data_IF_462102967056
#
_entry.id   IF_462102967056
#
_cell.length_a   1.000
_cell.length_b   1.000
_cell.length_c   1.000
_cell.angle_alpha   90.00
_cell.angle_beta   90.00
_cell.angle_gamma   90.00
#
_symmetry.space_group_name_H-M   'P 1'
#
loop_
_entity.id
_entity.type
_entity.pdbx_description
1 polymer ?
#
# COMPACT_ATOMS: atom_id res chain seq x y z
N UNK A 1 13.27 -1.41 1.16
CA UNK A 1 11.57 -1.82 0.46
C UNK A 1 12.31 -2.00 -1.11
N UNK A 2 12.13 -3.06 -1.35
CA UNK A 2 12.11 -3.36 -3.17
C UNK A 2 10.98 -3.37 -3.69
N UNK A 3 10.96 -2.27 -4.14
CA UNK A 3 9.30 -2.08 -4.85
C UNK A 3 9.55 -1.16 -6.50
N UNK A 4 8.71 -1.82 -7.53
CA UNK A 4 8.72 -1.39 -8.91
C UNK A 4 7.79 -2.00 -9.25
N UNK A 5 7.65 -1.08 -10.68
CA UNK A 5 6.55 -1.19 -11.95
C UNK A 5 6.98 -2.84 -12.54
N UNK A 6 7.94 -2.77 -12.82
CA UNK A 6 8.45 -4.10 -13.65
C UNK A 6 9.83 -3.78 -13.95
N UNK A 7 10.80 -5.05 -14.23
CA UNK A 7 12.46 -4.41 -14.53
C UNK A 7 13.18 -3.80 -14.30
N UNK A 8 13.09 -2.92 -12.97
CA UNK A 8 13.61 -1.45 -12.05
C UNK A 8 14.60 -2.12 -11.40
N UNK A 9 13.89 -3.61 -10.78
CA UNK A 9 14.91 -4.16 -9.62
C UNK A 9 15.85 -5.33 -10.63
N UNK A 10 17.55 -5.19 -10.53
CA UNK A 10 17.65 -5.87 -11.23
C UNK A 10 18.62 -7.15 -10.20
N UNK A 11 18.55 -8.40 -10.15
CA UNK A 11 19.31 -9.57 -9.15
C UNK A 11 20.11 -8.88 -8.24
N UNK A 12 21.54 -8.49 -8.71
CA UNK A 12 22.45 -7.75 -8.06
C UNK A 12 21.94 -6.96 -7.35
N UNK A 13 21.55 -5.81 -7.51
CA UNK A 13 20.77 -4.58 -6.76
C UNK A 13 19.82 -5.44 -5.52
N UNK A 14 19.32 -6.42 -6.11
CA UNK A 14 18.10 -6.81 -4.81
C UNK A 14 19.48 -7.43 -3.71
N UNK A 15 20.24 -7.81 -4.58
CA UNK A 15 21.18 -9.15 -3.45
C UNK A 15 22.21 -7.78 -2.72
N UNK A 16 22.53 -7.05 -3.28
CA UNK A 16 22.92 -5.66 -2.39
C UNK A 16 22.01 -4.75 -1.45
N UNK A 17 21.12 -4.56 -1.94
CA UNK A 17 19.82 -4.67 -0.55
C UNK A 17 19.68 -5.48 0.32
N UNK A 18 19.94 -6.44 0.33
CA UNK A 18 19.82 -7.80 1.50
C UNK A 18 20.95 -7.55 1.99
N UNK A 19 22.06 -7.08 1.54
CA UNK A 19 23.15 -7.03 2.60
C UNK A 19 23.46 -6.10 2.98
N UNK A 20 22.69 -4.94 2.65
CA UNK A 20 22.95 -3.98 3.25
C UNK A 20 21.37 -3.26 4.19
N UNK A 21 20.94 -4.55 4.64
CA UNK A 21 19.48 -4.05 5.24
C UNK A 21 19.28 -5.11 6.05
N UNK A 22 18.92 -5.15 7.78
CA UNK A 22 18.73 -6.41 8.32
C UNK A 22 17.56 -7.18 8.19
N UNK A 23 16.47 -6.36 6.94
CA UNK A 23 14.91 -6.85 6.64
C UNK A 23 15.12 -6.28 5.54
N UNK A 24 14.43 -6.96 3.96
CA UNK A 24 13.84 -6.59 2.89
C UNK A 24 12.53 -6.57 2.60
N UNK A 25 11.53 -5.66 2.53
CA UNK A 25 10.65 -5.84 2.11
C UNK A 25 10.48 -5.66 0.38
N UNK A 26 10.02 -6.78 -0.12
CA UNK A 26 9.47 -6.97 -1.45
C UNK A 26 8.43 -6.82 -2.10
N UNK A 27 8.16 -5.99 -3.08
CA UNK A 27 6.69 -6.38 -4.02
C UNK A 27 6.84 -7.39 -5.04
N UNK A 28 6.38 -8.29 -5.42
CA UNK A 28 6.90 -9.59 -6.61
C UNK A 28 6.62 -8.86 -8.05
N UNK A 29 6.10 -7.49 -7.74
CA UNK A 29 5.84 -7.05 -9.07
C UNK A 29 7.05 -6.72 -9.74
N UNK A 30 7.86 -6.11 -9.14
CA UNK A 30 9.13 -6.28 -9.14
C UNK A 30 10.00 -6.68 -9.85
N UNK A 31 9.79 -8.59 -9.36
CA UNK A 31 10.55 -9.23 -9.60
C UNK A 31 10.08 -10.38 -11.00
N UNK A 32 8.80 -10.27 -11.09
CA UNK A 32 8.25 -11.22 -12.25
C UNK A 32 7.53 -10.11 -12.66
N UNK A 33 7.65 -8.96 -13.26
CA UNK A 33 7.00 -8.13 -14.24
C UNK A 33 7.79 -7.58 -15.25
N UNK A 34 7.80 -8.54 -16.49
CA UNK A 34 8.61 -7.74 -17.41
C UNK A 34 7.64 -6.75 -18.69
N UNK A 35 8.34 -5.92 -19.62
CA UNK A 35 8.09 -5.50 -20.69
C UNK A 35 8.00 -5.71 -21.61
N UNK A 36 7.12 -6.11 -22.46
CA UNK A 36 7.41 -6.44 -23.84
C UNK A 36 7.99 -5.63 -24.99
N UNK A 37 9.05 -5.86 -25.40
CA UNK A 37 9.81 -4.68 -25.68
C UNK A 37 9.38 -4.33 -27.38
N UNK A 38 8.12 -5.22 -27.69
CA UNK A 38 7.66 -4.58 -29.38
C UNK A 38 6.21 -3.59 -28.96
N UNK A 39 5.47 -4.20 -28.02
CA UNK A 39 4.25 -3.36 -27.67
C UNK A 39 3.90 -2.49 -26.27
N UNK A 40 5.16 -3.12 -25.54
CA UNK A 40 5.52 -2.44 -24.02
C UNK A 40 4.03 -2.88 -23.05
N UNK A 41 3.35 -4.01 -23.26
CA UNK A 41 2.39 -4.62 -22.50
C UNK A 41 3.47 -5.08 -21.18
N UNK A 42 2.57 -5.43 -19.96
CA UNK A 42 3.21 -5.77 -18.97
C UNK A 42 2.93 -7.66 -19.24
N UNK A 43 4.04 -8.58 -18.68
CA UNK A 43 3.60 -9.86 -18.82
C UNK A 43 4.33 -10.39 -17.67
N UNK A 44 3.43 -11.57 -16.77
CA UNK A 44 4.40 -11.83 -15.82
C UNK A 44 5.10 -13.19 -16.40
N UNK A 45 5.99 -13.23 -15.96
CA UNK A 45 7.05 -14.70 -15.43
C UNK A 45 6.99 -14.94 -14.44
N UNK A 46 7.15 -16.66 -14.42
CA UNK A 46 7.34 -17.30 -13.16
C UNK A 46 8.31 -17.38 -12.39
N UNK A 47 8.13 -16.76 -11.30
CA UNK A 47 9.20 -16.56 -9.73
C UNK A 47 10.53 -17.46 -9.69
N UNK A 48 10.44 -18.65 -10.82
CA UNK A 48 11.69 -19.29 -10.74
C UNK A 48 12.53 -19.13 -11.64
N UNK A 49 11.75 -18.71 -13.20
CA UNK A 49 12.94 -18.07 -14.07
C UNK A 49 13.27 -16.21 -13.96
N UNK A 50 12.57 -15.71 -13.20
CA UNK A 50 12.91 -14.42 -13.36
C UNK A 50 14.20 -14.13 -12.62
N UNK A 51 14.77 -15.17 -11.96
CA UNK A 51 16.09 -15.07 -11.55
C UNK A 51 16.64 -14.60 -9.94
N UNK A 52 15.50 -14.18 -9.80
CA UNK A 52 15.62 -14.21 -8.03
C UNK A 52 15.06 -15.00 -7.13
N UNK A 53 14.78 -16.13 -7.68
CA UNK A 53 14.10 -17.53 -6.62
C UNK A 53 15.53 -17.55 -5.79
N UNK A 54 16.27 -17.92 -5.95
CA UNK A 54 17.85 -18.07 -4.96
C UNK A 54 17.90 -16.91 -4.31
N UNK A 55 17.36 -16.16 -4.34
CA UNK A 55 17.36 -14.71 -3.12
C UNK A 55 15.98 -15.02 -2.25
N UNK A 56 15.54 -15.62 -2.75
CA UNK A 56 14.42 -15.59 -1.62
C UNK A 56 14.20 -15.93 -0.06
N UNK A 57 14.87 -16.91 0.06
CA UNK A 57 15.26 -17.48 1.93
C UNK A 57 16.21 -16.09 2.55
N UNK A 58 16.76 -15.21 1.55
CA UNK A 58 17.45 -13.84 2.30
C UNK A 58 16.55 -12.40 2.51
N UNK A 59 14.94 -12.91 1.93
CA UNK A 59 14.17 -11.71 2.00
C UNK A 59 13.32 -12.09 2.98
N UNK A 60 12.84 -10.64 3.40
CA UNK A 60 11.99 -10.87 4.65
C UNK A 60 10.50 -11.28 4.69
N UNK A 61 9.97 -10.32 4.08
CA UNK A 61 8.73 -10.15 3.44
C UNK A 61 8.54 -10.25 1.74
N UNK A 62 8.32 -11.05 1.64
CA UNK A 62 7.29 -11.15 -0.40
C UNK A 62 6.01 -10.61 -0.47
N UNK A 63 5.46 -9.64 -0.59
CA UNK A 63 4.02 -9.00 -1.47
C UNK A 63 3.92 -9.70 -2.34
N UNK A 64 2.20 -9.91 -2.82
CA UNK A 64 1.92 -10.42 -3.86
C UNK A 64 -0.02 -9.88 -3.69
N UNK A 65 -0.40 -9.62 -5.02
CA UNK A 65 -1.51 -9.17 -4.82
C UNK A 65 -1.72 -11.02 -5.55
N UNK A 66 -3.38 -11.42 -5.44
CA UNK A 66 -3.86 -12.47 -5.54
C UNK A 66 -3.94 -12.66 -7.16
N UNK A 67 -4.05 -11.79 -7.91
CA UNK A 67 -3.37 -11.85 -9.71
C UNK A 67 -1.66 -12.13 -9.99
N UNK A 68 -1.09 -11.78 -8.56
CA UNK A 68 0.36 -12.27 -8.86
C UNK A 68 0.55 -13.46 -8.36
N UNK A 69 -0.38 -14.56 -7.71
CA UNK A 69 -0.16 -15.80 -7.13
C UNK A 69 0.15 -16.42 -7.92
N UNK A 70 -0.23 -16.04 -9.09
CA UNK A 70 -0.62 -17.18 -10.57
C UNK A 70 1.09 -17.51 -10.96
N UNK A 71 1.71 -16.45 -10.86
CA UNK A 71 3.49 -16.58 -11.47
C UNK A 71 4.29 -17.32 -10.07
N UNK A 72 3.81 -17.85 -9.27
CA UNK A 72 4.35 -18.69 -7.98
C UNK A 72 3.56 -19.34 -7.71
N UNK A 73 4.48 -20.93 -7.13
CA UNK A 73 4.27 -21.60 -6.02
C UNK A 73 4.08 -21.25 -4.86
N UNK A 74 2.69 -20.72 -4.49
CA UNK A 74 2.53 -20.07 -3.01
C UNK A 74 3.21 -21.29 -1.77
N UNK A 75 3.24 -22.78 -1.84
CA UNK A 75 3.04 -23.59 -1.57
C UNK A 75 5.21 -23.99 -1.18
N UNK A 76 5.93 -23.79 -1.88
CA UNK A 76 7.24 -23.96 -2.22
C UNK A 76 7.85 -22.16 -1.76
N UNK A 77 7.50 -21.24 -1.97
CA UNK A 77 7.83 -19.93 -2.11
C UNK A 77 7.58 -19.56 -0.33
N UNK A 78 6.73 -20.08 0.34
CA UNK A 78 6.25 -20.03 1.95
C UNK A 78 7.22 -20.69 2.71
N UNK A 79 7.98 -22.04 2.25
CA UNK A 79 9.10 -22.11 2.87
C UNK A 79 10.35 -21.81 2.96
N UNK A 80 10.68 -20.66 2.01
CA UNK A 80 11.70 -20.14 1.84
C UNK A 80 11.31 -18.62 2.07
N UNK A 81 10.57 -17.89 2.56
CA UNK A 81 10.03 -16.80 3.10
C UNK A 81 8.91 -16.15 3.18
N UNK A 82 8.78 -15.63 4.07
CA UNK A 82 7.29 -15.08 4.37
C UNK A 82 6.62 -14.17 3.38
N UNK A 83 5.22 -14.85 3.14
CA UNK A 83 4.77 -14.16 2.02
C UNK A 83 3.25 -13.53 2.47
N UNK A 84 2.88 -12.26 1.96
CA UNK A 84 1.96 -11.26 2.09
C UNK A 84 1.11 -10.94 0.77
N UNK A 85 -0.04 -12.11 0.63
CA UNK A 85 -1.03 -12.28 -0.05
C UNK A 85 -2.41 -10.91 -0.14
N UNK A 86 -2.53 -9.85 -0.50
CA UNK A 86 -3.48 -8.63 -0.47
C UNK A 86 -4.57 -9.41 -1.45
N UNK A 87 -5.96 -9.60 -0.87
CA UNK A 87 -6.92 -10.03 -1.70
C UNK A 87 -8.10 -8.92 -1.87
N UNK A 88 -7.49 -7.99 -1.94
CA UNK A 88 -8.47 -7.05 -2.05
C UNK A 88 -9.77 -6.66 -0.77
N UNK A 89 -11.03 -6.48 -1.55
CA UNK A 89 -11.74 -6.62 -0.50
C UNK A 89 -12.21 -7.59 1.25
N UNK A 90 -11.38 -8.74 0.62
CA UNK A 90 -11.24 -9.94 1.87
C UNK A 90 -10.28 -9.48 2.76
N UNK A 91 -9.09 -9.11 2.63
CA UNK A 91 -7.99 -8.35 3.45
C UNK A 91 -6.81 -8.85 2.77
N UNK A 92 -6.10 -9.92 3.29
CA UNK A 92 -4.78 -10.31 2.80
C UNK A 92 -4.78 -11.48 3.53
N UNK A 93 -3.86 -12.67 3.01
CA UNK A 93 -3.20 -13.99 3.85
C UNK A 93 -1.82 -13.65 4.32
N UNK A 94 -1.38 -14.04 5.20
CA UNK A 94 -0.08 -13.81 5.58
C UNK A 94 0.23 -15.73 5.78
N UNK A 95 1.32 -16.01 4.54
CA UNK A 95 2.33 -17.28 4.70
C UNK A 95 4.11 -17.48 5.29
N UNK A 96 3.86 -18.76 6.01
CA UNK A 96 5.04 -18.76 6.72
C UNK A 96 5.22 -20.13 6.17
N UNK A 97 6.76 -20.85 6.68
CA UNK A 97 6.81 -22.27 6.79
C UNK A 97 6.16 -22.95 7.23
N UNK A 98 5.12 -22.91 7.94
CA UNK A 98 4.74 -24.49 8.84
C UNK A 98 3.24 -23.50 9.03
N UNK A 99 2.71 -22.32 8.46
CA UNK A 99 1.27 -22.25 8.31
C UNK A 99 0.94 -20.82 7.54
N UNK A 100 -0.36 -20.43 7.74
CA UNK A 100 -1.12 -19.31 7.30
C UNK A 100 -2.00 -18.65 8.09
N UNK A 101 -1.88 -17.46 7.76
CA UNK A 101 -3.03 -16.70 8.76
C UNK A 101 -4.18 -15.60 7.79
N UNK A 102 -5.40 -15.28 8.07
CA UNK A 102 -6.52 -14.50 7.28
C UNK A 102 -6.42 -13.41 8.13
N UNK A 103 -6.12 -12.27 7.81
CA UNK A 103 -6.62 -10.59 7.78
C UNK A 103 -7.54 -10.31 7.80
N UNK A 104 -8.10 -9.72 8.00
CA UNK A 104 -9.74 -9.19 7.58
C UNK A 104 -9.70 -7.80 7.14
N UNK A 105 -10.23 -7.60 6.15
CA UNK A 105 -10.36 -5.89 5.39
C UNK A 105 -10.85 -4.86 6.53
N UNK A 106 -10.63 -3.51 5.63
CA UNK A 106 -11.62 -2.70 5.66
C UNK A 106 -12.69 -2.10 5.13
N UNK A 107 -14.31 -1.88 5.21
CA UNK A 107 -15.05 -1.44 4.12
C UNK A 107 -14.36 -0.47 3.96
N UNK A 108 -14.61 0.14 2.25
CA UNK A 108 -14.36 1.69 1.56
C UNK A 108 -14.99 1.29 0.34
N UNK A 109 -15.37 2.62 -0.19
CA UNK A 109 -16.08 2.75 -1.82
C UNK A 109 -14.59 2.65 -2.38
N UNK A 110 -14.73 2.03 -3.53
CA UNK A 110 -13.51 1.91 -4.52
C UNK A 110 -13.81 2.88 -5.31
N UNK A 111 -12.62 3.90 -5.30
CA UNK A 111 -12.69 4.91 -6.26
C UNK A 111 -12.03 5.01 -6.75
N UNK A 112 -10.33 4.38 -7.06
CA UNK A 112 -9.18 4.10 -7.72
C UNK A 112 -8.61 2.95 -6.75
N UNK A 113 -7.75 1.63 -7.31
CA UNK A 113 -7.11 0.63 -6.68
C UNK A 113 -6.08 1.38 -6.92
N UNK A 114 -5.40 2.39 -7.71
CA UNK A 114 -3.87 2.73 -7.94
C UNK A 114 -2.86 2.69 -6.75
N UNK A 115 -2.06 2.20 -6.19
CA UNK A 115 -1.07 2.48 -5.17
C UNK A 115 -1.69 1.70 -3.90
N UNK A 116 -2.64 0.87 -3.43
CA UNK A 116 -3.35 0.18 -2.68
C UNK A 116 -2.48 -0.86 -2.13
N UNK A 117 -1.78 -1.75 -3.13
CA UNK A 117 -0.36 -2.85 -3.15
C UNK A 117 0.30 -1.74 -1.98
N UNK A 118 1.22 -1.03 -2.49
CA UNK A 118 2.17 0.52 -2.31
C UNK A 118 1.53 0.69 -0.60
N UNK A 119 0.42 0.95 -0.31
CA UNK A 119 0.15 1.49 0.73
C UNK A 119 0.04 0.96 1.68
N UNK A 120 -0.18 -0.39 1.28
CA UNK A 120 -0.35 -1.99 2.06
C UNK A 120 0.73 -1.98 2.60
N UNK A 121 1.87 -2.03 2.04
CA UNK A 121 3.22 -2.76 2.36
C UNK A 121 4.13 -1.74 2.84
N UNK A 122 3.75 -0.66 2.77
CA UNK A 122 4.17 0.68 3.24
C UNK A 122 3.45 0.59 5.13
N UNK A 123 2.16 0.03 5.34
CA UNK A 123 1.41 0.01 6.21
C UNK A 123 1.93 -0.59 7.25
N UNK A 124 2.42 -2.33 6.44
CA UNK A 124 2.78 -3.04 6.66
C UNK A 124 4.42 -3.19 7.49
N UNK A 125 4.82 -2.66 6.51
CA UNK A 125 6.52 -2.04 7.11
C UNK A 125 6.49 -1.44 8.66
N UNK A 126 5.77 0.05 8.52
CA UNK A 126 5.18 0.99 9.67
C UNK A 126 5.00 -0.25 10.91
N UNK A 127 4.11 -0.94 10.66
CA UNK A 127 3.59 -1.79 11.74
C UNK A 127 4.80 -2.32 12.30
N UNK A 128 5.66 -2.88 12.26
CA UNK A 128 6.27 -4.14 12.13
C UNK A 128 8.18 -3.36 12.78
N UNK A 129 8.12 -2.01 12.26
CA UNK A 129 9.32 -1.09 12.80
C UNK A 129 8.67 -0.67 14.05
N UNK A 130 7.25 -1.07 14.44
CA UNK A 130 6.63 -0.37 15.70
C UNK A 130 6.26 -1.63 16.32
N UNK A 131 7.33 -2.34 16.15
CA UNK A 131 7.07 -3.57 16.90
C UNK A 131 6.04 -4.53 16.94
N UNK A 132 4.72 -4.24 15.92
CA UNK A 132 3.90 -5.17 16.19
C UNK A 132 4.06 -6.54 15.50
N UNK A 133 3.14 -7.61 16.14
CA UNK A 133 3.03 -8.69 15.40
C UNK A 133 2.56 -8.86 13.99
N UNK A 134 3.15 -9.59 13.11
CA UNK A 134 3.03 -9.74 11.66
C UNK A 134 1.37 -9.61 11.83
N UNK A 135 0.67 -10.47 12.08
CA UNK A 135 -0.82 -10.27 11.91
C UNK A 135 -1.14 -9.28 11.95
N UNK A 136 -1.19 -8.05 12.68
CA UNK A 136 -1.41 -6.95 13.89
C UNK A 136 -0.43 -5.77 12.71
N UNK A 137 0.78 -5.59 11.97
CA UNK A 137 0.81 -5.16 11.63
C UNK A 137 0.14 -5.41 9.75
N UNK A 138 0.20 -6.59 9.10
CA UNK A 138 -0.57 -7.36 7.73
C UNK A 138 -2.11 -6.13 8.23
N UNK A 139 -2.38 -6.48 9.58
CA UNK A 139 -4.41 -5.38 9.53
C UNK A 139 -3.76 -3.88 9.16
N UNK A 140 -2.48 -2.88 10.09
CA UNK A 140 -2.26 -2.35 9.34
C UNK A 140 -2.29 -1.52 7.62
N UNK A 141 -1.37 -2.70 7.19
CA UNK A 141 -1.16 -2.62 5.82
C UNK A 141 -2.82 -2.91 4.88
N UNK A 142 -3.52 -3.62 5.45
CA UNK A 142 -5.03 -3.71 5.06
C UNK A 142 -5.51 -2.26 5.27
N UNK A 143 -5.63 -1.75 6.42
CA UNK A 143 -6.00 0.02 7.05
C UNK A 143 -5.52 0.35 6.03
N UNK A 144 -4.30 0.96 5.58
CA UNK A 144 -3.75 2.02 4.76
C UNK A 144 -4.02 1.82 3.12
N UNK A 145 -3.70 0.22 2.67
CA UNK A 145 -4.76 0.06 1.69
C UNK A 145 -6.44 0.63 1.27
N UNK A 146 -7.08 0.17 2.38
CA UNK A 146 -8.19 0.51 2.23
C UNK A 146 -8.84 2.09 2.13
N UNK A 147 -7.41 2.92 2.96
CA UNK A 147 -7.90 4.42 2.58
C UNK A 147 -7.38 4.95 1.15
N UNK A 148 -6.43 4.35 0.40
CA UNK A 148 -5.89 3.99 -0.80
C UNK A 148 -7.33 3.93 -2.14
N UNK A 149 -7.46 2.88 -1.61
CA UNK A 149 -8.54 2.57 -2.47
C UNK A 149 -9.75 3.72 -2.78
N UNK A 150 -9.99 4.75 -1.66
CA UNK A 150 -11.55 5.38 -1.92
C UNK A 150 -10.93 6.55 -2.08
N UNK A 151 -9.55 6.62 -2.26
CA UNK A 151 -9.26 8.23 -3.38
C UNK A 151 -8.67 8.12 -4.25
N UNK A 152 -8.63 9.11 -5.43
CA UNK A 152 -8.03 9.51 -6.77
C UNK A 152 -6.80 9.82 -6.31
N UNK A 153 -5.49 8.94 -7.40
CA UNK A 153 -4.43 9.13 -7.02
C UNK A 153 -3.56 8.62 -5.93
N UNK A 154 -2.10 9.68 -6.18
CA UNK A 154 -1.21 9.38 -4.84
C UNK A 154 -2.07 9.85 -3.40
N UNK A 155 -1.81 8.81 -2.77
CA UNK A 155 -2.60 9.01 -1.07
C UNK A 155 -2.53 9.56 -0.47
N UNK A 156 -3.65 10.41 0.27
CA UNK A 156 -3.12 11.80 1.03
C UNK A 156 -4.11 11.35 2.05
N UNK A 157 -3.06 11.48 3.43
CA UNK A 157 -3.55 11.18 4.61
C UNK A 157 -4.01 12.52 5.55
N UNK A 158 -4.87 12.47 5.82
CA UNK A 158 -5.08 13.33 7.16
C UNK A 158 -4.50 13.25 8.90
N UNK A 159 -3.71 14.60 8.67
CA UNK A 159 -2.78 14.06 9.93
C UNK A 159 -3.49 13.99 11.11
N UNK A 160 -4.89 14.32 11.74
CA UNK A 160 -5.21 14.09 12.79
C UNK A 160 -5.74 11.91 12.66
N UNK A 161 -6.13 12.01 11.60
CA UNK A 161 -6.02 10.43 10.70
C UNK A 161 -4.97 9.78 11.31
N UNK A 162 -3.75 10.52 10.72
CA UNK A 162 -2.44 9.34 11.04
C UNK A 162 -2.04 9.59 13.01
N UNK A 163 -2.34 10.69 13.49
CA UNK A 163 -1.86 10.96 14.91
C UNK A 163 -3.02 9.81 15.75
N UNK A 164 -4.15 9.46 15.18
CA UNK A 164 -5.17 8.61 15.71
C UNK A 164 -4.40 7.39 15.91
N UNK A 165 -4.01 6.55 14.72
CA UNK A 165 -3.48 5.55 14.11
C UNK A 165 -2.23 5.04 14.94
N UNK A 166 -1.41 6.53 14.98
CA UNK A 166 -0.10 6.36 15.76
C UNK A 166 -0.37 6.24 17.07
N UNK A 167 -1.32 6.55 17.97
CA UNK A 167 -1.86 6.41 19.43
C UNK A 167 -2.14 4.92 19.10
N UNK A 168 -2.98 4.41 18.36
CA UNK A 168 -3.77 2.96 18.48
C UNK A 168 -2.74 1.90 18.54
N UNK A 169 -1.91 2.34 17.18
CA UNK A 169 -0.32 1.58 17.66
C UNK A 169 0.68 1.58 18.84
N UNK A 170 0.93 2.11 18.76
CA UNK A 170 1.39 2.51 20.38
C UNK A 170 0.96 2.00 21.59
N UNK A 171 -0.55 1.93 21.57
CA UNK A 171 -1.21 1.39 22.66
C UNK A 171 -0.97 -0.45 22.63
N UNK A 172 -0.82 -0.61 21.45
CA UNK A 172 -1.16 -2.35 20.84
C UNK A 172 -0.01 -2.57 20.89
N UNK A 173 1.41 -1.90 20.39
CA UNK A 173 2.25 -2.03 20.91
C UNK A 173 2.80 -2.54 22.46
N UNK A 174 2.30 -1.76 23.54
CA UNK A 174 2.24 -1.56 24.81
C UNK A 174 1.90 -3.14 25.22
N UNK A 175 0.62 -3.49 24.98
CA UNK A 175 -0.28 -4.80 25.57
C UNK A 175 0.69 -5.63 25.01
N UNK A 176 1.21 -5.81 23.90
CA UNK A 176 1.96 -6.74 23.29
C UNK A 176 3.56 -6.92 24.26
N UNK A 177 3.58 -6.25 24.88
CA UNK A 177 5.32 -5.99 25.92
C UNK A 177 4.82 -6.71 27.02
N UNK A 178 3.79 -6.12 27.65
CA UNK A 178 3.15 -6.60 28.95
C UNK A 178 2.68 -7.75 29.05
N UNK A 179 2.62 -9.29 27.77
CA UNK A 179 2.42 -10.31 27.94
C UNK A 179 3.57 -11.19 28.08
N UNK A 180 5.04 -11.14 27.77
CA UNK A 180 6.22 -11.64 27.85
C UNK A 180 6.78 -11.09 28.45
N UNK A 181 7.64 -11.35 29.34
CA UNK A 181 8.93 -10.63 30.45
C UNK A 181 9.88 -11.31 29.78
N UNK A 182 10.66 -10.56 29.48
CA UNK A 182 12.35 -10.70 28.75
C UNK A 182 12.25 -10.36 27.53
N UNK A 183 13.50 -9.50 27.31
CA UNK A 183 13.71 -9.23 25.71
C UNK A 183 14.47 -9.89 25.65
N UNK A 184 14.14 -11.14 25.27
CA UNK A 184 15.07 -12.27 24.17
C UNK A 184 14.34 -12.04 22.72
N UNK A 185 15.25 -11.87 21.99
CA UNK A 185 14.91 -12.25 20.08
C UNK A 185 13.97 -11.40 19.41
N UNK A 186 14.35 -11.09 18.46
CA UNK A 186 13.46 -10.28 17.32
C UNK A 186 12.90 -11.39 16.27
N UNK A 187 12.10 -12.58 16.89
CA UNK A 187 11.14 -13.10 16.82
C UNK A 187 10.00 -12.73 16.19
N UNK A 188 9.63 -12.81 14.82
CA UNK A 188 8.70 -12.47 13.89
C UNK A 188 6.96 -13.51 14.16
N UNK A 189 6.58 -12.72 15.48
CA UNK A 189 5.28 -13.37 15.53
C UNK A 189 4.07 -13.24 14.87
N UNK A 190 3.66 -14.60 14.21
CA UNK A 190 2.76 -15.18 13.10
C UNK A 190 1.45 -14.94 13.66
N UNK A 191 0.85 -15.64 14.78
CA UNK A 191 -0.45 -15.64 15.62
C UNK A 191 -1.04 -14.74 15.94
N UNK A 192 -2.50 -14.66 15.05
CA UNK A 192 -3.01 -13.37 16.17
C UNK A 192 -2.98 -13.39 17.84
N UNK A 193 -2.40 -12.26 18.32
CA UNK A 193 -2.24 -11.79 19.67
C UNK A 193 -3.90 -11.96 20.32
N UNK A 194 -3.84 -12.38 21.84
CA UNK A 194 -5.36 -11.65 21.95
C UNK A 194 -5.53 -9.98 22.15
N UNK A 195 -6.71 -9.71 21.91
CA UNK A 195 -7.07 -8.42 21.35
C UNK A 195 -6.84 -8.14 20.02
N UNK A 196 -6.65 -8.85 19.03
CA UNK A 196 -6.68 -8.74 17.52
C UNK A 196 -7.99 -7.84 17.53
N UNK A 197 -8.70 -8.48 17.64
CA UNK A 197 -10.41 -7.66 17.44
C UNK A 197 -11.01 -6.61 17.56
N UNK A 198 -10.39 -6.10 19.24
CA UNK A 198 -10.27 -5.11 19.65
C UNK A 198 -9.66 -3.83 18.79
N UNK A 199 -8.03 -4.20 18.47
CA UNK A 199 -7.22 -3.68 17.61
C UNK A 199 -7.72 -3.47 16.26
N UNK A 200 -8.41 -4.36 15.50
CA UNK A 200 -9.07 -4.32 14.25
C UNK A 200 -10.16 -2.56 14.40
N UNK A 201 -11.20 -3.32 15.13
CA UNK A 201 -12.69 -2.48 15.90
C UNK A 201 -11.66 -0.84 16.00
N UNK A 202 -10.82 -0.95 16.63
CA UNK A 202 -10.19 0.79 17.30
C UNK A 202 -9.38 1.23 16.01
N UNK A 203 -8.80 0.55 14.89
CA UNK A 203 -8.49 1.12 13.51
C UNK A 203 -9.68 1.53 12.82
N UNK A 204 -10.74 0.46 12.91
CA UNK A 204 -11.84 1.19 11.82
C UNK A 204 -13.30 1.93 12.89
N UNK A 205 -12.54 2.54 13.90
CA UNK A 205 -13.37 3.52 13.92
C UNK A 205 -12.37 5.03 14.15
N UNK A 206 -10.87 4.79 13.79
CA UNK A 206 -10.24 5.88 13.29
C UNK A 206 -10.24 6.33 11.87
N UNK A 207 -11.32 5.11 10.93
CA UNK A 207 -11.25 5.86 9.75
C UNK A 207 -12.62 6.58 9.96
N UNK A 208 -13.58 5.77 10.39
CA UNK A 208 -15.35 6.63 10.20
C UNK A 208 -15.05 8.20 10.48
N UNK A 209 -14.23 8.64 11.51
CA UNK A 209 -14.76 10.05 12.20
C UNK A 209 -14.44 11.27 11.09
N UNK A 210 -15.25 11.89 11.10
CA UNK A 210 -15.54 13.38 9.70
C UNK A 210 -13.63 13.90 9.99
N UNK A 211 -13.21 13.94 9.06
CA UNK A 211 -12.14 14.83 8.70
C UNK A 211 -12.75 16.02 8.67
N UNK A 212 -12.90 17.39 9.50
CA UNK A 212 -13.43 18.36 9.41
C UNK A 212 -12.39 18.76 8.24
N UNK A 213 -13.39 19.88 6.97
CA UNK A 213 -12.81 20.52 6.51
C UNK A 213 -11.72 21.74 6.73
N UNK A 214 -10.66 21.38 6.72
CA UNK A 214 -9.70 22.74 6.64
C UNK A 214 -10.39 23.58 6.38
N UNK A 215 -11.15 24.67 6.78
CA UNK A 215 -11.59 26.44 5.89
C UNK A 215 -10.04 26.82 5.60
N UNK A 216 -9.96 26.35 4.64
CA UNK A 216 -8.73 28.06 3.95
C UNK A 216 -9.65 29.16 4.40
N UNK A 217 -9.29 29.87 5.48
CA UNK A 217 -9.71 31.14 5.93
C UNK A 217 -8.83 31.96 4.46
N UNK A 218 -8.92 32.41 3.96
CA UNK A 218 -8.46 33.14 2.52
C UNK A 218 -8.35 34.77 3.34
N UNK A 219 -7.91 34.47 3.99
CA UNK A 219 -6.80 36.13 4.30
C UNK A 219 -6.60 36.52 2.94
N UNK A 220 -7.52 37.20 2.20
CA UNK A 220 -6.63 38.07 1.35
C UNK A 220 -6.59 39.33 1.71
N UNK A 221 -5.04 39.73 1.31
CA UNK A 221 -4.73 41.03 1.72
C UNK A 221 -5.08 41.67 0.80
N UNK A 222 -5.50 42.78 1.23
CA UNK A 222 -5.93 43.98 0.16
C UNK A 222 -5.02 44.60 -0.43
N UNK A 223 -4.18 44.39 -1.79
CA UNK A 223 -3.12 45.41 -1.89
C UNK A 223 -3.93 46.74 -2.80
N UNK A 224 -4.20 48.10 -2.48
CA UNK A 224 -4.92 49.12 -3.17
C UNK A 224 -2.97 49.68 -4.22
N UNK A 225 -3.27 49.86 -5.04
CA UNK A 225 -2.71 50.37 -6.38
C UNK A 225 -2.47 50.23 -7.84
N UNK A 226 -2.91 51.05 -8.58
CA UNK A 226 -3.05 51.17 -9.91
C UNK A 226 -2.14 50.91 -10.90
N UNK A 227 -2.50 50.13 -12.37
CA UNK A 227 -2.50 51.07 -13.22
C UNK A 227 -3.28 49.99 -14.66
N UNK A 228 -3.90 49.99 -15.06
CA UNK A 228 -4.59 50.41 -16.47
C UNK A 228 -3.92 49.72 -17.50
N UNK A 229 -4.51 48.55 -18.63
CA UNK A 229 -4.24 48.67 -19.82
C UNK A 229 -5.42 47.51 -20.60
N UNK A 230 -6.40 48.41 -21.39
CA UNK A 230 -7.67 48.11 -21.69
C UNK A 230 -7.02 46.99 -23.50
N UNK A 231 -7.78 45.95 -23.81
CA UNK A 231 -8.47 45.36 -24.91
C UNK A 231 -9.54 44.84 -25.04
N UNK A 232 -10.48 45.73 -26.10
CA UNK A 232 -12.32 45.48 -26.25
C UNK A 232 -12.48 43.85 -27.04
N UNK A 233 -13.60 43.53 -26.61
CA UNK A 233 -14.35 42.79 -27.43
C UNK A 233 -14.73 43.20 -28.43
N UNK A 234 -14.97 42.42 -29.56
CA UNK A 234 -15.93 42.94 -30.45
C UNK A 234 -16.99 41.31 -30.57
N UNK A 235 -17.91 41.37 -31.19
CA UNK A 235 -18.81 40.67 -31.64
C UNK A 235 -18.86 40.11 -32.97
N UNK A 236 -19.08 38.72 -33.45
CA UNK A 236 -20.60 38.85 -34.56
C UNK A 236 -20.56 37.74 -35.30
N UNK A 237 -21.60 36.93 -34.97
CA UNK A 237 -22.16 36.11 -35.91
C UNK A 237 -22.32 35.76 -37.69
N UNK A 238 -22.13 34.58 -37.93
CA UNK A 238 -23.55 34.44 -39.17
C UNK A 238 -23.52 33.18 -39.73
N UNK A 239 -24.76 33.03 -39.29
CA UNK A 239 -25.51 31.82 -40.04
C UNK A 239 -25.42 31.76 -41.38
N UNK A 240 -25.63 29.96 -41.93
CA UNK A 240 -26.06 29.79 -43.27
C UNK A 240 -26.74 28.70 -43.10
N UNK A 241 -27.99 28.66 -43.16
CA UNK A 241 -28.81 27.43 -43.50
C UNK A 241 -29.05 27.63 -45.26
N UNK A 242 -28.93 26.43 -45.40
CA UNK A 242 -29.74 26.00 -46.61
C UNK A 242 -30.08 24.45 -46.93
N UNK A 243 -31.53 24.51 -46.76
CA UNK A 243 -32.46 23.27 -47.53
C UNK A 243 -32.42 21.89 -48.14
N UNK A 244 -33.43 21.09 -47.50
CA UNK A 244 -34.01 19.55 -48.13
C UNK A 244 -34.44 18.97 -49.53
N UNK A 245 -34.16 18.17 -50.00
CA UNK A 245 -35.11 17.08 -50.39
C UNK A 245 -35.07 17.39 -52.20
N UNK A 246 -35.65 16.36 -53.57
CA UNK A 246 -36.49 15.57 -52.52
C UNK A 246 -37.08 14.22 -51.92
#
# INVERSE_FOLDING_TARGET
MAVGVGGEILPETLERMIEACDTVFVDIQALIRVFDEIDGTVRLVDLRESGFFHLLPRIGFLKASGEEVSAMDIEEVRKLCCVVVTNGKHGCTVYWKDGEVQVGPFPTNQVDPTGAGDSFLGGFAAGLVQGLAVPDAALLGNFFGSLTVGQIGVPKFDSRLLQRVKDEVQRRKMQCNYGCHERRDDELKFVKLAGFDQFHASLAAAKVLPTSPVQEHGIRPQFTGHTRLLATSVFEETNYTVETKP
#
